data_IF_139945707134
#
_entry.id   IF_139945707134
#
_cell.length_a   1.000
_cell.length_b   1.000
_cell.length_c   1.000
_cell.angle_alpha   90.00
_cell.angle_beta   90.00
_cell.angle_gamma   90.00
#
_symmetry.space_group_name_H-M   'P 1'
#
loop_
_entity.id
_entity.type
_entity.pdbx_description
1 polymer ?
#
# COMPACT_ATOMS: atom_id res chain seq x y z
N UNK A 1 18.07 -17.54 -3.81
CA UNK A 1 19.13 -16.78 -3.94
C UNK A 1 18.76 -15.53 -3.72
N UNK A 2 17.95 -14.57 -3.98
CA UNK A 2 17.72 -12.86 -4.37
C UNK A 2 17.19 -12.70 -2.36
N UNK A 3 16.36 -13.63 -1.74
CA UNK A 3 15.98 -13.27 -0.65
C UNK A 3 16.84 -13.92 0.52
N UNK A 4 18.03 -14.50 0.76
CA UNK A 4 18.93 -14.87 1.12
C UNK A 4 19.88 -13.62 0.99
N UNK A 5 20.45 -13.20 0.00
CA UNK A 5 21.38 -12.46 -0.24
C UNK A 5 20.68 -10.71 0.30
N UNK A 6 19.54 -10.28 0.11
CA UNK A 6 19.00 -9.22 0.27
C UNK A 6 19.03 -9.64 2.64
N UNK A 7 18.72 -10.34 2.75
CA UNK A 7 18.44 -10.38 4.32
C UNK A 7 19.82 -10.18 5.08
N UNK A 8 20.87 -10.92 4.10
CA UNK A 8 22.21 -10.47 4.85
C UNK A 8 22.78 -9.06 4.94
N UNK A 9 22.39 -8.61 3.40
CA UNK A 9 23.01 -7.23 3.29
C UNK A 9 22.04 -6.41 3.88
N UNK A 10 20.84 -6.58 4.30
CA UNK A 10 20.18 -5.31 5.38
C UNK A 10 20.98 -5.97 6.91
N UNK A 11 21.06 -7.25 7.27
CA UNK A 11 21.80 -8.11 8.53
C UNK A 11 22.98 -7.01 8.80
N UNK A 12 24.07 -6.98 7.97
CA UNK A 12 25.67 -5.88 7.89
C UNK A 12 24.70 -4.70 7.67
N UNK A 13 24.39 -4.25 7.04
CA UNK A 13 23.88 -2.49 7.50
C UNK A 13 23.49 -1.98 8.80
N UNK A 14 22.28 -3.07 8.98
CA UNK A 14 21.70 -3.21 10.76
C UNK A 14 22.59 -2.86 11.64
N UNK A 15 23.65 -3.81 11.48
CA UNK A 15 25.30 -3.78 12.48
C UNK A 15 25.60 -2.49 12.45
N UNK A 16 26.26 -2.22 10.97
CA UNK A 16 26.87 -1.33 10.44
C UNK A 16 25.93 0.17 11.41
N UNK A 17 24.85 0.51 11.10
CA UNK A 17 24.45 1.44 12.08
C UNK A 17 24.74 1.14 13.58
N UNK A 18 24.46 -0.05 14.29
CA UNK A 18 24.42 -0.23 15.68
C UNK A 18 26.16 -0.09 16.13
N UNK A 19 26.62 -0.23 14.85
CA UNK A 19 28.25 -0.38 15.03
C UNK A 19 28.57 1.34 15.07
N UNK A 20 28.40 2.11 14.63
CA UNK A 20 28.24 3.65 14.59
C UNK A 20 28.00 4.67 15.82
N UNK A 21 26.40 3.96 15.80
CA UNK A 21 25.70 4.76 16.89
C UNK A 21 26.21 4.59 17.97
N UNK A 22 26.30 2.70 18.38
CA UNK A 22 26.68 2.67 19.34
C UNK A 22 28.22 2.60 19.94
N UNK A 23 29.44 2.99 19.12
CA UNK A 23 31.19 3.48 19.28
C UNK A 23 30.58 4.97 19.86
N UNK A 24 30.31 5.80 19.42
CA UNK A 24 29.46 7.26 19.47
C UNK A 24 28.89 7.01 21.02
N UNK A 25 28.49 6.42 21.00
CA UNK A 25 27.35 6.85 22.44
C UNK A 25 28.20 6.29 23.78
N UNK A 26 29.21 5.02 23.78
CA UNK A 26 29.66 4.80 24.47
C UNK A 26 31.39 5.25 24.56
N UNK A 27 32.05 6.46 23.57
CA UNK A 27 32.96 7.03 23.76
C UNK A 27 32.21 7.97 24.91
N UNK A 28 31.29 9.08 24.82
CA UNK A 28 30.86 9.62 25.27
C UNK A 28 30.19 9.36 26.58
N UNK A 29 29.71 8.18 26.99
CA UNK A 29 29.41 7.53 28.60
C UNK A 29 30.85 7.32 29.04
N UNK A 30 31.71 6.85 28.49
CA UNK A 30 32.92 6.52 28.92
C UNK A 30 34.23 8.23 29.42
N UNK A 31 33.98 8.96 28.54
CA UNK A 31 34.27 9.88 28.94
C UNK A 31 33.46 11.24 30.57
N UNK A 32 31.83 10.93 30.20
CA UNK A 32 31.40 11.33 31.53
C UNK A 32 32.12 10.71 32.50
N UNK A 33 31.90 9.61 32.94
CA UNK A 33 32.15 8.83 33.84
C UNK A 33 33.52 8.78 34.05
N UNK A 34 34.84 8.87 33.17
CA UNK A 34 36.22 9.81 33.87
C UNK A 34 36.18 10.28 34.22
N UNK A 35 34.97 11.80 33.78
CA UNK A 35 35.39 12.98 34.12
C UNK A 35 34.72 12.77 35.56
N UNK A 36 34.02 12.44 36.08
CA UNK A 36 33.35 12.38 37.11
C UNK A 36 34.00 11.32 38.05
N UNK A 37 34.73 10.20 38.15
CA UNK A 37 36.06 9.72 38.87
C UNK A 37 36.96 11.07 39.36
N UNK A 38 37.24 11.49 38.10
CA UNK A 38 38.70 12.58 38.44
C UNK A 38 37.66 13.62 39.63
N UNK A 39 36.87 14.03 39.34
CA UNK A 39 35.53 15.00 39.98
C UNK A 39 35.60 14.75 41.34
N UNK A 40 35.11 13.16 41.76
CA UNK A 40 35.28 12.75 42.90
C UNK A 40 36.80 12.30 43.84
N UNK A 41 37.55 12.53 43.13
CA UNK A 41 38.79 12.40 44.39
C UNK A 41 39.03 10.98 44.57
N UNK A 42 38.41 9.93 44.35
CA UNK A 42 38.70 8.45 44.71
C UNK A 42 39.36 7.81 43.40
N UNK A 43 40.78 8.71 43.35
CA UNK A 43 41.98 8.03 42.65
C UNK A 43 42.60 6.59 43.01
N UNK A 44 41.70 5.48 43.11
CA UNK A 44 42.64 4.47 43.17
C UNK A 44 43.42 4.21 41.78
N UNK A 45 44.72 4.04 42.10
CA UNK A 45 45.18 4.19 40.55
C UNK A 45 44.66 3.11 39.66
N UNK A 46 43.71 3.49 38.75
CA UNK A 46 43.17 2.22 37.40
C UNK A 46 44.65 1.74 36.62
N UNK A 47 45.36 0.81 37.08
CA UNK A 47 45.95 0.78 36.14
C UNK A 47 45.74 0.43 34.40
N UNK A 48 46.41 1.15 34.02
CA UNK A 48 46.13 1.18 32.41
C UNK A 48 45.24 0.05 31.72
N UNK A 49 45.36 -1.44 32.05
CA UNK A 49 44.68 -2.29 31.65
C UNK A 49 43.35 -2.38 32.21
N UNK A 50 43.03 -2.37 33.88
CA UNK A 50 41.84 -2.00 34.07
C UNK A 50 41.25 -0.93 33.42
N UNK A 51 41.63 0.22 33.06
CA UNK A 51 40.99 1.21 31.97
C UNK A 51 40.75 0.57 30.57
N UNK A 52 41.33 0.31 30.15
CA UNK A 52 41.22 -0.44 28.72
C UNK A 52 40.17 -1.44 28.34
N UNK A 53 40.27 -2.15 29.84
CA UNK A 53 39.09 -3.29 30.13
C UNK A 53 38.03 -3.16 30.35
N UNK A 54 37.65 -1.89 30.92
CA UNK A 54 36.56 -0.91 30.95
C UNK A 54 36.02 -0.32 30.02
N UNK A 55 36.80 0.47 29.04
CA UNK A 55 36.48 0.82 27.96
C UNK A 55 36.00 -0.35 26.71
N UNK A 56 36.55 -0.81 26.85
CA UNK A 56 36.20 -1.85 25.57
C UNK A 56 34.72 -2.86 26.22
N UNK A 57 34.66 -2.98 27.52
CA UNK A 57 33.22 -3.67 28.05
C UNK A 57 32.09 -2.21 27.63
N UNK A 58 32.74 -1.01 27.97
CA UNK A 58 31.54 0.05 27.79
C UNK A 58 30.98 0.00 26.31
N UNK A 59 32.02 -0.19 25.06
CA UNK A 59 31.70 -0.19 23.82
C UNK A 59 31.13 -1.42 23.56
N UNK A 60 31.54 -2.67 23.96
CA UNK A 60 30.34 -3.70 23.63
C UNK A 60 28.82 -3.38 24.15
N UNK A 61 29.01 -2.94 25.62
CA UNK A 61 27.57 -2.94 26.04
C UNK A 61 26.79 -1.83 25.33
N UNK A 62 27.15 -0.89 24.90
CA UNK A 62 26.90 0.59 24.33
C UNK A 62 26.11 0.03 23.02
N UNK A 63 27.48 -0.92 22.29
CA UNK A 63 26.60 -1.41 20.62
C UNK A 63 25.88 -2.25 20.37
N UNK A 64 25.67 -3.45 21.90
CA UNK A 64 24.81 -3.97 21.87
C UNK A 64 23.39 -3.65 22.16
N UNK A 65 22.91 -2.06 23.42
CA UNK A 65 22.22 -1.05 23.43
C UNK A 65 21.63 -0.96 22.46
N UNK A 66 22.80 -0.18 21.43
CA UNK A 66 22.66 0.24 20.27
C UNK A 66 21.37 -0.62 19.05
N UNK A 67 22.14 -1.60 18.88
CA UNK A 67 21.60 -2.66 18.43
C UNK A 67 20.29 -2.61 18.61
N UNK A 68 20.32 -3.56 19.95
CA UNK A 68 18.67 -3.73 20.48
C UNK A 68 17.83 -2.37 20.40
N UNK A 69 18.35 -1.54 20.64
CA UNK A 69 17.19 -0.38 20.22
C UNK A 69 17.02 0.12 19.21
N UNK A 70 17.77 0.45 18.27
CA UNK A 70 17.95 0.40 16.81
C UNK A 70 16.58 -0.98 16.43
N UNK A 71 16.97 -2.06 16.51
CA UNK A 71 15.83 -3.16 16.22
C UNK A 71 14.74 -2.68 16.96
N UNK A 72 14.55 -2.28 17.86
CA UNK A 72 13.20 -2.15 18.43
C UNK A 72 12.68 -0.74 18.18
N UNK A 73 13.49 0.20 17.37
CA UNK A 73 12.50 1.18 16.71
C UNK A 73 12.68 0.93 15.53
N UNK A 74 13.24 0.22 14.82
CA UNK A 74 13.13 -0.67 13.36
C UNK A 74 12.46 -1.50 13.11
N UNK A 75 11.68 -2.03 14.34
CA UNK A 75 10.43 -3.62 14.39
C UNK A 75 9.01 -2.36 14.94
N UNK A 76 9.28 -1.15 14.96
CA UNK A 76 7.75 -0.26 15.24
C UNK A 76 7.17 -0.49 13.86
N UNK A 77 6.07 -0.27 13.59
CA UNK A 77 5.00 -0.98 12.49
C UNK A 77 5.54 -0.53 11.39
N UNK A 78 6.57 0.44 11.09
CA UNK A 78 6.33 0.52 8.74
C UNK A 78 6.80 -1.00 8.44
N UNK A 79 7.83 -1.91 9.12
CA UNK A 79 7.87 -2.96 8.57
C UNK A 79 6.86 -4.06 8.38
N UNK A 80 6.02 -3.70 9.27
CA UNK A 80 4.66 -4.87 9.29
C UNK A 80 3.49 -4.07 8.17
N UNK A 81 3.43 -3.47 7.73
CA UNK A 81 2.81 -2.37 6.73
C UNK A 81 2.87 -2.86 4.96
N UNK A 82 4.19 -2.37 4.69
CA UNK A 82 5.08 -2.55 3.56
C UNK A 82 6.50 -2.25 3.10
N UNK A 83 6.61 -3.27 3.66
CA UNK A 83 8.67 -2.95 3.88
C UNK A 83 8.83 -3.06 2.56
N UNK A 84 8.10 -3.55 1.27
CA UNK A 84 8.93 -3.34 0.13
C UNK A 84 9.05 -2.51 -0.67
N UNK A 85 7.83 -1.20 -0.45
CA UNK A 85 7.49 0.04 -0.79
C UNK A 85 8.34 1.14 -0.66
N UNK A 86 8.14 1.26 1.23
CA UNK A 86 8.95 2.32 1.66
C UNK A 86 10.27 2.04 1.04
N UNK A 87 10.68 0.75 1.49
CA UNK A 87 12.18 0.57 0.95
C UNK A 87 12.87 1.30 1.75
N UNK A 88 13.93 2.17 1.15
CA UNK A 88 15.03 2.75 2.23
C UNK A 88 14.84 3.95 2.39
N UNK A 89 13.35 4.26 1.96
CA UNK A 89 12.96 5.65 2.26
C UNK A 89 12.42 6.02 2.93
N UNK A 90 11.86 7.21 4.50
CA UNK A 90 11.88 7.54 5.46
C UNK A 90 12.29 6.27 6.41
N UNK A 91 13.18 5.81 6.62
CA UNK A 91 13.91 4.58 7.63
C UNK A 91 14.35 5.20 8.37
N UNK A 92 14.51 6.46 8.83
CA UNK A 92 15.81 7.50 9.49
C UNK A 92 14.88 8.02 10.62
N UNK A 93 15.65 8.89 11.60
CA UNK A 93 14.63 10.04 13.05
C UNK A 93 14.59 10.84 12.49
N UNK A 94 14.86 11.71 11.60
CA UNK A 94 13.99 13.03 10.99
C UNK A 94 12.75 13.14 11.10
N UNK A 95 12.59 14.67 10.99
CA UNK A 95 11.21 15.11 11.23
C UNK A 95 10.54 14.53 10.54
N UNK A 96 10.97 14.24 8.90
CA UNK A 96 10.10 14.05 8.12
C UNK A 96 9.63 12.32 7.76
N UNK A 97 10.58 11.68 8.50
CA UNK A 97 10.04 10.33 8.43
C UNK A 97 9.67 9.97 9.74
N UNK A 98 9.42 11.27 10.80
CA UNK A 98 8.73 10.65 11.63
C UNK A 98 7.21 10.75 11.50
N UNK A 99 7.05 12.56 10.43
CA UNK A 99 5.83 12.46 10.18
C UNK A 99 5.31 11.57 9.35
N UNK A 100 5.91 10.95 8.36
CA UNK A 100 5.50 9.87 7.27
C UNK A 100 5.18 8.73 7.81
N UNK A 101 5.74 8.22 8.85
CA UNK A 101 5.20 6.93 9.72
C UNK A 101 3.98 7.67 10.43
N UNK A 102 3.91 8.62 10.82
CA UNK A 102 2.71 8.96 11.45
C UNK A 102 1.22 8.91 10.33
N UNK A 103 1.32 9.57 9.06
CA UNK A 103 0.51 9.32 8.08
C UNK A 103 0.32 7.62 7.42
N UNK A 104 1.45 7.19 7.87
CA UNK A 104 0.89 5.91 7.09
C UNK A 104 0.47 4.86 8.72
N UNK A 105 0.70 5.09 9.24
CA UNK A 105 -0.17 4.92 10.56
C UNK A 105 -1.94 4.97 10.80
N UNK A 106 -2.08 6.26 10.13
CA UNK A 106 -3.77 6.43 9.90
C UNK A 106 -3.77 5.99 9.25
N UNK A 107 -3.02 5.85 8.00
CA UNK A 107 -4.03 4.76 6.84
C UNK A 107 -4.24 3.46 7.47
N UNK A 108 -3.42 2.60 8.32
CA UNK A 108 -3.96 1.13 8.97
C UNK A 108 -5.01 1.44 9.90
N UNK A 109 -5.25 2.25 10.22
CA UNK A 109 -6.34 2.89 11.32
C UNK A 109 -7.46 3.74 10.33
N UNK A 110 -7.70 2.99 9.14
CA UNK A 110 -8.34 3.71 8.05
C UNK A 110 -8.99 5.29 8.35
N UNK A 111 -7.74 5.80 8.92
CA UNK A 111 -8.08 7.31 8.95
C UNK A 111 -7.38 7.96 7.59
N UNK A 112 -7.82 7.86 6.41
CA UNK A 112 -7.28 8.36 5.09
C UNK A 112 -7.06 9.54 4.93
N UNK A 113 -8.88 10.55 5.86
CA UNK A 113 -8.14 11.93 5.87
C UNK A 113 -7.23 12.27 6.33
N UNK A 114 -6.75 12.41 7.80
CA UNK A 114 -5.81 12.00 9.07
C UNK A 114 -4.74 12.20 8.23
N UNK A 115 -4.46 11.42 7.42
CA UNK A 115 -3.00 10.50 6.58
C UNK A 115 -2.78 11.67 5.52
N UNK A 116 -4.14 11.90 4.82
CA UNK A 116 -3.60 12.67 4.03
C UNK A 116 -3.39 14.04 3.86
N UNK A 117 -3.72 14.82 5.26
CA UNK A 117 -3.35 16.28 5.83
C UNK A 117 -1.81 15.74 6.23
N UNK A 118 -1.61 15.43 7.23
CA UNK A 118 -0.19 14.59 7.48
C UNK A 118 0.64 15.05 6.17
N UNK A 119 0.64 13.66 4.81
CA UNK A 119 1.21 13.83 4.17
C UNK A 119 1.54 15.35 3.33
N UNK A 120 0.36 15.95 2.67
CA UNK A 120 0.62 17.08 2.22
C UNK A 120 1.17 18.10 3.13
N UNK A 121 0.91 18.35 4.53
CA UNK A 121 2.15 19.08 5.41
C UNK A 121 3.31 18.76 5.52
N UNK A 122 3.52 17.29 5.06
CA UNK A 122 5.00 16.97 4.87
C UNK A 122 5.36 17.47 3.63
N UNK A 123 4.64 17.24 2.54
CA UNK A 123 5.13 17.67 1.34
C UNK A 123 5.31 19.21 1.04
N UNK A 124 4.38 19.90 1.59
CA UNK A 124 4.93 21.49 2.11
C UNK A 124 6.31 22.22 3.19
N UNK A 125 6.00 21.64 3.81
CA UNK A 125 7.08 21.67 5.08
C UNK A 125 8.25 21.16 4.71
N UNK A 126 8.70 20.34 3.79
CA UNK A 126 9.98 19.29 3.57
C UNK A 126 10.83 19.89 2.45
N UNK A 127 11.65 20.82 2.76
CA UNK A 127 12.46 21.34 1.53
C UNK A 127 13.00 20.18 1.47
N UNK A 128 13.95 19.37 2.32
CA UNK A 128 14.83 18.14 1.84
C UNK A 128 14.71 16.81 1.71
N UNK A 129 13.50 16.87 0.97
CA UNK A 129 13.12 15.57 0.91
C UNK A 129 14.11 14.77 -0.77
N UNK A 130 13.93 14.02 -0.48
CA UNK A 130 14.93 13.19 -1.87
C UNK A 130 14.01 12.81 -2.95
N UNK A 131 14.04 12.97 -4.30
CA UNK A 131 13.18 12.41 -5.44
C UNK A 131 12.63 11.52 -4.98
N UNK A 132 13.12 10.39 -4.45
CA UNK A 132 12.86 9.12 -3.91
C UNK A 132 12.11 8.86 -2.40
N UNK A 133 12.09 9.73 -1.84
CA UNK A 133 11.01 10.23 -0.45
C UNK A 133 9.67 10.86 -1.53
N UNK A 134 10.01 11.78 -2.38
CA UNK A 134 8.64 12.71 -2.75
C UNK A 134 8.30 11.77 -3.88
N UNK A 135 8.57 10.62 -4.47
CA UNK A 135 7.59 9.88 -5.23
C UNK A 135 7.43 8.51 -4.53
N UNK A 136 7.45 8.35 -3.33
CA UNK A 136 7.15 7.18 -2.45
C UNK A 136 5.71 8.20 -1.59
N UNK A 137 6.25 9.39 -1.02
CA UNK A 137 5.24 9.93 -0.81
C UNK A 137 3.99 11.03 -1.24
N UNK A 138 4.29 10.97 -2.60
CA UNK A 138 3.46 11.44 -3.80
C UNK A 138 2.39 9.69 -4.19
N UNK A 139 3.17 8.36 -3.28
CA UNK A 139 2.30 7.40 -4.16
C UNK A 139 1.05 7.33 -3.08
N UNK A 140 1.28 7.55 -1.73
CA UNK A 140 0.37 7.24 -0.48
C UNK A 140 -0.21 7.77 -0.46
N UNK A 141 -0.10 9.39 -0.47
CA UNK A 141 -1.32 10.34 -0.89
C UNK A 141 -2.16 10.20 -2.23
N UNK A 142 -1.84 9.34 -3.58
CA UNK A 142 -2.79 8.58 -4.60
C UNK A 142 -3.51 7.73 -3.86
N UNK A 143 -2.81 6.72 -2.84
CA UNK A 143 -3.63 6.00 -1.92
C UNK A 143 -4.69 6.32 -1.34
N UNK A 144 -4.31 7.39 -0.56
CA UNK A 144 -5.53 8.67 -0.20
C UNK A 144 -6.29 8.81 -0.88
N UNK A 145 -6.46 9.46 -1.72
CA UNK A 145 -7.07 9.72 -2.94
C UNK A 145 -8.09 8.93 -3.41
N UNK A 146 -7.60 7.94 -3.68
CA UNK A 146 -8.08 6.66 -4.28
C UNK A 146 -9.07 5.92 -3.11
N UNK A 147 -8.94 5.94 -2.20
CA UNK A 147 -9.95 5.31 -1.33
C UNK A 147 -10.89 6.16 -1.47
N UNK A 148 -10.54 7.70 -0.65
CA UNK A 148 -10.92 8.94 -0.30
C UNK A 148 -12.52 9.24 -1.81
N UNK A 149 -12.11 8.47 -2.73
CA UNK A 149 -12.87 9.05 -3.98
C UNK A 149 -12.71 9.85 -5.22
N UNK A 150 -11.59 10.44 -4.59
CA UNK A 150 -10.90 12.28 -5.33
C UNK A 150 -10.07 11.37 -6.23
N UNK A 151 -10.79 10.69 -7.36
CA UNK A 151 -10.04 9.80 -7.96
C UNK A 151 -8.91 10.80 -9.23
N UNK A 152 -9.25 11.67 -9.83
CA UNK A 152 -8.68 12.78 -10.25
C UNK A 152 -7.27 12.65 -9.91
N UNK A 153 -7.52 13.73 -8.65
CA UNK A 153 -6.04 13.49 -7.66
C UNK A 153 -5.31 12.61 -7.40
N UNK A 154 -5.76 11.26 -7.58
CA UNK A 154 -4.82 10.08 -7.25
C UNK A 154 -4.06 10.00 -8.31
N UNK A 155 -5.08 9.98 -9.61
CA UNK A 155 -4.22 9.42 -11.04
C UNK A 155 -3.06 10.89 -11.02
N UNK A 156 -3.06 12.34 -10.72
CA UNK A 156 -1.83 13.06 -10.25
C UNK A 156 -0.90 12.40 -9.42
N UNK A 157 -1.33 12.14 -8.68
CA UNK A 157 -0.22 11.60 -6.98
C UNK A 157 0.42 10.35 -7.82
N UNK A 158 -0.30 9.75 -8.45
CA UNK A 158 0.40 8.29 -9.16
C UNK A 158 1.27 8.89 -10.39
N UNK A 159 1.00 9.70 -11.25
CA UNK A 159 1.98 10.10 -12.11
C UNK A 159 3.13 10.71 -11.51
N UNK A 160 2.65 11.85 -10.41
CA UNK A 160 3.90 12.66 -9.87
C UNK A 160 4.68 11.34 -8.97
N UNK A 161 4.15 10.46 -8.63
CA UNK A 161 5.09 9.00 -8.21
C UNK A 161 6.11 8.64 -9.46
N UNK A 162 5.69 8.68 -10.32
CA UNK A 162 6.14 7.69 -11.76
C UNK A 162 7.61 8.63 -11.93
N UNK A 163 6.64 10.15 -12.36
CA UNK A 163 7.77 10.97 -12.28
C UNK A 163 9.45 11.22 -11.83
N UNK A 164 8.73 11.25 -10.06
CA UNK A 164 9.92 11.21 -9.39
C UNK A 164 10.85 9.30 -9.35
N UNK A 165 10.52 8.89 -10.12
CA UNK A 165 11.40 7.59 -10.43
C UNK A 165 10.83 6.69 -9.84
N UNK A 166 9.64 6.63 -8.92
CA UNK A 166 8.90 5.37 -8.00
C UNK A 166 7.95 4.86 -9.10
N UNK A 167 8.70 3.34 -8.88
CA UNK A 167 7.73 2.36 -9.59
C UNK A 167 7.47 1.33 -8.55
N UNK A 168 6.23 0.76 -8.60
CA UNK A 168 6.09 -0.77 -8.44
C UNK A 168 5.26 -1.50 -9.03
N UNK A 169 4.95 -2.65 -9.71
CA UNK A 169 4.35 -3.30 -10.23
C UNK A 169 2.25 -3.19 -10.40
N UNK A 170 2.13 -2.99 -9.03
CA UNK A 170 0.81 -2.86 -8.50
C UNK A 170 0.20 -0.78 -8.97
N UNK A 171 1.19 -0.21 -9.25
CA UNK A 171 0.62 1.03 -9.48
C UNK A 171 -0.35 1.33 -11.09
N UNK A 172 0.38 1.19 -11.73
CA UNK A 172 -0.53 1.12 -13.05
C UNK A 172 -1.99 0.55 -13.11
N UNK A 173 -1.92 -0.69 -12.21
CA UNK A 173 -3.37 -1.20 -11.78
C UNK A 173 -4.31 0.27 -11.12
N UNK A 174 -3.61 0.71 -10.33
CA UNK A 174 -4.39 1.56 -9.48
C UNK A 174 -4.53 2.71 -9.90
N UNK A 175 -3.91 2.95 -11.05
CA UNK A 175 -3.80 4.26 -11.81
C UNK A 175 -5.31 4.13 -12.74
N UNK A 176 -4.81 2.94 -13.54
CA UNK A 176 -6.32 2.54 -14.52
C UNK A 176 -7.36 2.34 -13.84
N UNK A 177 -7.56 2.10 -12.50
CA UNK A 177 -8.77 1.88 -11.07
C UNK A 177 -9.35 3.26 -11.14
N UNK A 178 -8.20 4.33 -10.69
CA UNK A 178 -8.88 5.43 -10.67
C UNK A 178 -10.02 6.29 -11.98
N UNK A 179 -8.97 5.99 -13.32
CA UNK A 179 -9.62 6.65 -14.53
C UNK A 179 -10.66 5.63 -14.53
N UNK A 180 -10.60 4.69 -14.44
CA UNK A 180 -12.22 3.89 -14.91
C UNK A 180 -13.29 4.19 -14.09
N UNK A 181 -13.05 4.88 -13.15
CA UNK A 181 -13.96 5.30 -11.59
C UNK A 181 -14.06 6.75 -12.11
N UNK A 182 -12.96 7.69 -12.87
CA UNK A 182 -13.36 8.65 -13.32
C UNK A 182 -14.11 8.58 -14.42
N UNK A 183 -14.66 8.04 -15.22
CA UNK A 183 -15.31 8.08 -16.11
C UNK A 183 -14.18 7.85 -17.44
N UNK A 184 -12.97 7.94 -17.39
CA UNK A 184 -11.62 8.17 -18.65
C UNK A 184 -11.39 6.54 -19.16
N UNK A 185 -12.51 5.47 -19.81
CA UNK A 185 -12.18 4.37 -19.78
C UNK A 185 -11.37 4.21 -20.56
N UNK A 186 -10.76 4.76 -21.93
CA UNK A 186 -10.56 4.46 -22.95
C UNK A 186 -8.89 4.40 -22.29
N UNK A 187 -8.42 5.57 -21.69
CA UNK A 187 -7.33 5.47 -20.99
C UNK A 187 -7.23 4.15 -19.97
N UNK A 188 -7.95 4.10 -18.98
CA UNK A 188 -7.98 3.01 -18.18
C UNK A 188 -8.02 1.63 -18.75
N UNK A 189 -8.46 1.54 -20.27
CA UNK A 189 -8.17 0.42 -21.07
C UNK A 189 -7.02 0.28 -21.57
N UNK A 190 -6.09 1.19 -22.08
CA UNK A 190 -5.05 0.94 -22.72
C UNK A 190 -3.99 0.38 -21.84
N UNK A 191 -4.22 1.30 -20.67
CA UNK A 191 -3.29 0.69 -19.47
C UNK A 191 -3.39 -1.15 -18.86
N UNK A 192 -4.90 -1.23 -18.91
CA UNK A 192 -5.05 -2.77 -18.59
C UNK A 192 -4.63 -3.64 -19.41
N UNK A 193 -4.82 -3.23 -21.07
CA UNK A 193 -3.98 -3.81 -21.85
C UNK A 193 -3.06 -3.95 -22.16
N UNK A 194 -2.00 -3.07 -21.75
CA UNK A 194 -0.54 -2.77 -21.83
C UNK A 194 -0.56 -3.88 -20.36
N UNK A 195 -1.08 -4.44 -19.07
CA UNK A 195 -1.03 -5.03 -18.28
C UNK A 195 -1.20 -6.66 -18.18
N UNK A 196 -2.23 -6.50 -19.07
CA UNK A 196 -2.35 -8.07 -19.57
C UNK A 196 -1.24 -8.57 -20.80
N UNK A 197 -0.64 -7.61 -21.45
CA UNK A 197 0.62 -8.10 -22.50
C UNK A 197 2.01 -8.37 -21.81
N UNK A 198 2.14 -7.77 -20.40
CA UNK A 198 2.90 -8.00 -19.48
C UNK A 198 3.49 -9.24 -19.23
N UNK A 199 4.53 -9.94 -18.92
CA UNK A 199 4.37 -11.03 -17.32
C UNK A 199 3.83 -10.79 -16.35
N UNK A 200 2.83 -10.51 -15.91
CA UNK A 200 2.00 -10.41 -14.82
C UNK A 200 1.44 -11.52 -14.19
N UNK A 201 1.36 -11.93 -12.88
CA UNK A 201 0.73 -12.81 -12.35
C UNK A 201 -0.32 -12.61 -11.76
N UNK A 202 -1.30 -11.30 -12.01
CA UNK A 202 -2.52 -10.78 -11.40
C UNK A 202 -3.39 -10.75 -13.01
N UNK A 203 -3.27 -11.84 -13.61
CA UNK A 203 -4.09 -11.37 -15.49
C UNK A 203 -5.60 -11.98 -14.85
N UNK A 204 -6.04 -12.73 -13.91
CA UNK A 204 -7.18 -13.16 -13.45
C UNK A 204 -7.90 -11.62 -12.60
N UNK A 205 -7.19 -11.07 -12.11
CA UNK A 205 -7.90 -9.73 -11.60
C UNK A 205 -7.87 -8.17 -12.68
N UNK A 206 -6.79 -8.57 -13.23
CA UNK A 206 -7.14 -7.37 -14.53
C UNK A 206 -8.38 -7.59 -15.01
N UNK A 207 -8.62 -8.84 -15.55
CA UNK A 207 -9.97 -9.32 -16.42
C UNK A 207 -10.80 -8.83 -15.51
N UNK A 208 -11.04 -8.85 -14.28
CA UNK A 208 -11.70 -8.64 -13.28
C UNK A 208 -12.28 -7.06 -12.98
N UNK A 209 -11.00 -6.12 -13.12
CA UNK A 209 -11.28 -4.91 -13.40
C UNK A 209 -11.75 -4.26 -14.84
N UNK A 210 -11.50 -4.72 -15.87
CA UNK A 210 -12.59 -4.31 -16.84
C UNK A 210 -13.50 -5.18 -16.84
N UNK A 211 -14.05 -6.19 -16.54
CA UNK A 211 -15.07 -6.41 -16.15
C UNK A 211 -16.48 -5.56 -15.14
N UNK A 212 -15.59 -4.84 -14.59
CA UNK A 212 -16.15 -4.07 -13.48
C UNK A 212 -16.41 -2.26 -13.64
N UNK A 213 -15.39 -1.92 -14.85
CA UNK A 213 -15.17 -1.20 -15.50
C UNK A 213 -16.54 -0.90 -16.54
N UNK A 214 -16.67 -2.33 -17.67
CA UNK A 214 -18.14 -2.25 -18.38
C UNK A 214 -18.98 -2.49 -17.39
N UNK A 215 -19.46 -2.85 -16.35
CA UNK A 215 -20.64 -2.82 -14.96
C UNK A 215 -20.78 -1.57 -14.88
N UNK A 216 -19.88 -0.61 -14.72
CA UNK A 216 -20.37 0.95 -14.79
C UNK A 216 -20.79 1.81 -15.95
N UNK A 217 -20.39 0.94 -17.19
CA UNK A 217 -20.91 1.75 -18.34
C UNK A 217 -22.05 0.90 -18.56
N UNK A 218 -22.46 0.04 -17.85
CA UNK A 218 -24.53 -0.58 -17.94
C UNK A 218 -24.20 -1.38 -19.36
N UNK A 219 -22.94 -2.08 -19.43
CA UNK A 219 -22.52 -2.94 -20.51
C UNK A 219 -22.67 -4.46 -19.95
N UNK A 220 -23.66 -4.94 -19.84
CA UNK A 220 -23.41 -6.34 -18.88
C UNK A 220 -22.92 -7.31 -20.00
N UNK A 221 -23.09 -6.84 -21.34
CA UNK A 221 -22.49 -8.40 -22.29
C UNK A 221 -21.04 -8.49 -22.29
N UNK A 222 -20.05 -7.41 -22.28
CA UNK A 222 -18.60 -6.65 -22.46
C UNK A 222 -17.96 -7.11 -20.72
N UNK A 223 -19.00 -6.79 -20.17
CA UNK A 223 -18.44 -7.32 -18.48
C UNK A 223 -18.69 -8.75 -17.96
N UNK A 224 -19.75 -9.29 -18.88
CA UNK A 224 -19.63 -10.99 -18.66
C UNK A 224 -18.44 -11.72 -19.03
N UNK A 225 -18.30 -11.50 -20.10
CA UNK A 225 -17.08 -11.78 -20.98
C UNK A 225 -15.66 -11.88 -20.28
N UNK A 226 -15.86 -10.74 -19.53
CA UNK A 226 -14.21 -10.16 -19.18
C UNK A 226 -14.09 -10.91 -17.66
N UNK A 227 -15.38 -11.12 -16.90
CA UNK A 227 -15.72 -11.98 -16.20
C UNK A 227 -15.23 -13.61 -15.90
N UNK A 228 -16.05 -14.22 -17.56
CA UNK A 228 -15.81 -15.16 -18.00
C UNK A 228 -14.48 -15.36 -18.13
N UNK A 229 -13.48 -14.97 -19.02
CA UNK A 229 -12.27 -14.67 -19.17
C UNK A 229 -11.40 -14.84 -17.68
N UNK A 230 -11.84 -14.04 -16.49
CA UNK A 230 -11.36 -14.37 -15.53
C UNK A 230 -11.04 -15.72 -14.47
N UNK A 231 -12.60 -16.06 -14.61
CA UNK A 231 -12.74 -17.39 -13.85
C UNK A 231 -12.36 -18.55 -14.84
N UNK A 232 -12.02 -18.49 -16.15
CA UNK A 232 -11.30 -19.60 -16.91
C UNK A 232 -9.85 -20.10 -16.51
N UNK A 233 -9.30 -18.64 -16.04
CA UNK A 233 -8.19 -18.68 -15.41
C UNK A 233 -7.82 -18.92 -13.89
N UNK A 234 -8.91 -18.85 -13.28
CA UNK A 234 -9.31 -19.16 -11.60
C UNK A 234 -10.90 -19.59 -11.50
N UNK A 235 -10.82 -20.65 -11.66
CA UNK A 235 -12.22 -21.21 -11.39
C UNK A 235 -12.86 -20.50 -9.88
N UNK A 236 -12.42 -20.34 -8.90
CA UNK A 236 -13.03 -19.80 -7.22
C UNK A 236 -12.53 -18.45 -7.09
N UNK A 237 -12.33 -17.57 -8.19
CA UNK A 237 -12.14 -16.28 -7.97
C UNK A 237 -13.63 -15.18 -7.80
N UNK A 238 -13.92 -15.36 -6.29
CA UNK A 238 -15.19 -14.57 -5.79
C UNK A 238 -15.47 -13.88 -6.39
N UNK A 239 -14.70 -12.48 -6.68
CA UNK A 239 -14.66 -11.15 -7.38
C UNK A 239 -14.99 -11.64 -8.26
N UNK A 240 -14.83 -12.48 -9.52
CA UNK A 240 -15.16 -12.24 -10.90
C UNK A 240 -16.50 -13.43 -10.79
N UNK A 241 -16.47 -14.41 -10.05
CA UNK A 241 -18.04 -14.82 -9.96
C UNK A 241 -19.09 -13.59 -9.56
N UNK A 242 -18.58 -12.94 -8.38
CA UNK A 242 -19.44 -11.98 -8.26
C UNK A 242 -20.30 -10.89 -9.46
N UNK A 243 -19.07 -10.52 -10.07
CA UNK A 243 -19.18 -9.08 -11.05
C UNK A 243 -19.83 -10.00 -12.05
N UNK A 244 -19.57 -11.74 -12.77
CA UNK A 244 -20.37 -12.19 -13.99
C UNK A 244 -21.79 -12.50 -13.35
N UNK A 245 -21.94 -12.48 -11.59
CA UNK A 245 -23.49 -12.61 -11.28
C UNK A 245 -24.07 -11.49 -11.12
N UNK A 246 -23.33 -10.45 -11.11
CA UNK A 246 -24.48 -8.83 -11.35
C UNK A 246 -24.61 -8.93 -13.02
N UNK A 247 -23.39 -8.81 -13.94
CA UNK A 247 -23.82 -8.93 -15.53
C UNK A 247 -24.48 -10.02 -15.70
N UNK A 248 -25.01 -10.64 -15.22
CA UNK A 248 -25.88 -11.87 -15.87
C UNK A 248 -26.97 -10.93 -15.77
N UNK A 249 -27.25 -10.49 -14.25
CA UNK A 249 -29.01 -9.64 -13.69
C UNK A 249 -29.02 -8.54 -14.81
N UNK A 250 -27.90 -7.70 -15.20
CA UNK A 250 -28.64 -6.98 -16.37
C UNK A 250 -28.44 -7.27 -17.64
N UNK A 251 -28.64 -8.77 -18.01
CA UNK A 251 -28.64 -9.31 -19.06
C UNK A 251 -30.25 -9.72 -19.10
N UNK A 252 -30.54 -10.16 -17.57
CA UNK A 252 -32.28 -10.80 -17.81
C UNK A 252 -31.89 -12.26 -17.17
N UNK A 253 -30.53 -12.45 -17.31
CA UNK A 253 -30.15 -14.55 -16.81
C UNK A 253 -30.31 -14.08 -15.15
N UNK A 254 -31.17 -14.43 -14.63
CA UNK A 254 -31.77 -14.35 -13.31
C UNK A 254 -31.18 -15.93 -13.09
N UNK A 255 -31.44 -16.59 -13.45
CA UNK A 255 -30.93 -18.15 -12.78
C UNK A 255 -29.28 -17.92 -12.66
N UNK A 256 -28.60 -18.00 -14.28
CA UNK A 256 -27.29 -17.90 -14.18
C UNK A 256 -26.90 -17.12 -13.42
N UNK A 257 -27.21 -15.57 -13.15
CA UNK A 257 -27.24 -14.86 -11.77
C UNK A 257 -27.01 -15.25 -10.53
N UNK A 258 -28.02 -16.21 -10.05
CA UNK A 258 -28.13 -16.35 -8.83
C UNK A 258 -27.74 -17.50 -8.22
N UNK A 259 -26.86 -18.28 -9.27
CA UNK A 259 -26.03 -19.37 -9.36
C UNK A 259 -24.52 -19.02 -9.11
N UNK A 260 -24.17 -18.26 -9.67
CA UNK A 260 -23.20 -17.61 -9.69
C UNK A 260 -22.71 -16.63 -8.32
N UNK A 261 -24.33 -16.08 -8.34
CA UNK A 261 -23.73 -15.20 -6.79
C UNK A 261 -23.62 -16.00 -5.82
N UNK A 262 -24.41 -16.93 -5.08
CA UNK A 262 -23.95 -17.99 -4.49
C UNK A 262 -22.75 -19.01 -4.33
N UNK A 263 -22.02 -19.01 -5.80
CA UNK A 263 -21.22 -19.15 -6.05
C UNK A 263 -19.83 -18.49 -5.27
N UNK A 264 -20.00 -17.39 -5.83
CA UNK A 264 -19.13 -16.05 -4.90
C UNK A 264 -19.20 -16.09 -3.52
N UNK A 265 -20.69 -16.33 -2.77
CA UNK A 265 -20.67 -16.48 -1.23
C UNK A 265 -19.90 -17.64 -0.92
N UNK A 266 -19.67 -18.42 -1.54
CA UNK A 266 -19.17 -19.75 -1.01
C UNK A 266 -17.67 -19.44 -1.20
N UNK A 267 -17.59 -18.52 -2.02
CA UNK A 267 -15.93 -18.40 -2.32
C UNK A 267 -15.50 -17.57 -1.45
N UNK A 268 -16.21 -17.18 -0.79
CA UNK A 268 -15.61 -15.89 0.64
C UNK A 268 -15.35 -14.77 -0.12
N UNK A 269 -16.39 -13.93 -1.03
CA UNK A 269 -16.37 -12.72 -1.75
C UNK A 269 -16.21 -11.84 -0.50
N UNK A 270 -15.41 -11.08 -0.53
CA UNK A 270 -14.89 -9.82 0.15
C UNK A 270 -16.19 -8.75 0.60
N UNK A 271 -16.23 -8.53 1.75
CA UNK A 271 -17.56 -7.52 1.86
C UNK A 271 -19.21 -8.15 1.95
N UNK A 272 -19.66 -9.27 2.24
CA UNK A 272 -20.34 -10.69 1.30
C UNK A 272 -21.47 -9.55 1.88
N UNK A 273 -21.95 -8.88 2.98
CA UNK A 273 -23.15 -8.00 3.72
C UNK A 273 -23.16 -7.13 2.13
N UNK A 274 -22.36 -6.57 1.89
CA UNK A 274 -22.81 -5.13 0.92
C UNK A 274 -22.67 -5.51 -0.23
N UNK A 275 -22.11 -6.84 -0.57
CA UNK A 275 -21.92 -7.94 -1.66
C UNK A 275 -23.26 -8.06 -2.11
N UNK A 276 -23.99 -8.94 -1.02
CA UNK A 276 -25.45 -9.23 -1.37
C UNK A 276 -26.73 -8.30 -1.29
N UNK A 277 -26.33 -6.96 -0.63
CA UNK A 277 -27.12 -5.77 -0.41
C UNK A 277 -27.34 -5.31 -2.23
N UNK A 278 -26.38 -5.09 -2.57
CA UNK A 278 -26.15 -4.01 -3.78
C UNK A 278 -26.46 -5.29 -4.94
N UNK A 279 -26.04 -6.73 -5.07
CA UNK A 279 -26.77 -7.78 -5.87
C UNK A 279 -27.84 -7.60 -5.93
N UNK A 280 -28.99 -7.72 -4.88
CA UNK A 280 -30.39 -7.62 -4.88
C UNK A 280 -31.20 -6.64 -4.95
N UNK A 281 -30.11 -4.96 -5.22
CA UNK A 281 -30.91 -3.86 -5.47
C UNK A 281 -30.70 -3.55 -6.82
N UNK A 282 -29.55 -4.25 -7.48
CA UNK A 282 -29.46 -4.25 -8.88
C UNK A 282 -30.71 -5.40 -9.64
N UNK A 283 -31.02 -6.54 -8.94
CA UNK A 283 -31.40 -7.54 -9.26
C UNK A 283 -33.81 -6.81 -9.15
N UNK A 284 -33.64 -6.01 -8.18
CA UNK A 284 -34.83 -5.54 -8.07
C UNK A 284 -34.95 -4.16 -8.80
N UNK A 285 -33.89 -3.57 -9.06
CA UNK A 285 -34.28 -2.37 -10.08
C UNK A 285 -34.52 -3.35 -11.68
N UNK A 286 -33.28 -4.15 -12.35
CA UNK A 286 -33.43 -4.68 -13.37
C UNK A 286 -35.47 -5.33 -13.15
N UNK A 287 -35.38 -6.18 -12.50
CA UNK A 287 -36.97 -6.84 -12.47
C UNK A 287 -37.71 -5.77 -12.55
N UNK A 288 -37.91 -4.65 -12.53
CA UNK A 288 -38.84 -3.50 -11.60
C UNK A 288 -38.95 -2.75 -13.27
N UNK A 289 -38.29 -2.31 -14.27
CA UNK A 289 -37.64 -2.23 -15.38
C UNK A 289 -38.25 -3.06 -16.60
N UNK A 290 -38.23 -4.38 -16.03
CA UNK A 290 -38.95 -5.48 -16.84
C UNK A 290 -40.61 -5.33 -16.31
N UNK A 291 -40.95 -4.90 -15.35
CA UNK A 291 -42.02 -4.79 -15.16
C UNK A 291 -42.85 -3.74 -15.67
N UNK A 292 -42.51 -2.66 -15.85
CA UNK A 292 -42.61 -1.54 -16.14
C UNK A 292 -42.03 -0.86 -17.15
N UNK A 293 -41.61 -1.29 -18.03
CA UNK A 293 -40.92 -0.61 -19.31
C UNK A 293 -41.33 0.77 -19.46
N UNK A 294 -40.51 1.82 -18.83
CA UNK A 294 -40.52 2.78 -19.04
C UNK A 294 -41.54 3.49 -20.38
N UNK A 295 -42.40 4.31 -20.69
CA UNK A 295 -42.44 4.36 -22.20
C UNK A 295 -41.78 5.61 -21.91
N UNK A 296 -40.97 5.27 -22.87
CA UNK A 296 -40.18 5.96 -24.00
C UNK A 296 -41.53 7.48 -24.28
N UNK A 297 -41.27 8.47 -24.06
CA UNK A 297 -41.50 9.54 -24.17
C UNK A 297 -40.69 9.70 -25.25
N UNK A 298 -41.10 9.35 -26.79
CA UNK A 298 -40.61 9.48 -28.37
C UNK A 298 -41.05 11.06 -28.19
N UNK A 299 -40.25 11.86 -28.02
CA UNK A 299 -40.08 13.22 -28.43
C UNK A 299 -39.74 13.65 -29.87
N UNK A 300 -40.55 12.63 -31.07
CA UNK A 300 -40.22 13.37 -32.21
C UNK A 300 -40.08 15.48 -31.83
N UNK A 301 -39.02 15.79 -32.47
CA UNK A 301 -39.33 17.23 -33.13
C UNK A 301 -38.04 17.20 -32.89
#
# INVERSE_FOLDING_TARGET
>A
MKKIISFWLRLVRDFSDALLYGTFLGCLWFYVLSAALIISHESRRLTFTAAAAAFLAFQITSVVISGVFLSFIKRRPLHKYDPDIIGKNFTGMSKSSRAFRKGVKSMHEADFRMALEIFTDLEASAEDLSESEKGVLAFYRGRCYHILGAYPNAVMCYEKASDAGFSIPIMPLFTARCLAENGRTERAMDIYKELLGSDNECKELIRTEIGNMYLKLNDGKNALKWFQEAIDLRENYAAALGGAAIANVLLRNFKEGEELYRSALLNHIEDSVSYTRYYKEIQAAVMLETKFPSVSTGGDK
#
